data_IF_534536891893
#
_entry.id   IF_534536891893
#
_cell.length_a   1.000
_cell.length_b   1.000
_cell.length_c   1.000
_cell.angle_alpha   90.00
_cell.angle_beta   90.00
_cell.angle_gamma   90.00
#
_symmetry.space_group_name_H-M   'P 1'
#
loop_
_entity.id
_entity.type
_entity.pdbx_description
1 polymer ?
#
# COMPACT_ATOMS: atom_id res chain seq x y z
N UNK A 1 6.60 -15.03 17.33
CA UNK A 1 7.76 -14.62 17.94
C UNK A 1 8.67 -14.30 16.53
N UNK A 2 9.30 -13.40 16.29
CA UNK A 2 10.38 -13.32 14.71
C UNK A 2 10.01 -12.20 14.44
N UNK A 3 8.97 -11.05 14.48
CA UNK A 3 9.15 -9.88 13.69
C UNK A 3 9.77 -8.95 14.69
N UNK A 4 10.73 -8.28 14.13
CA UNK A 4 11.29 -7.00 15.29
C UNK A 4 10.80 -5.75 14.58
N UNK A 5 9.99 -5.60 16.26
CA UNK A 5 9.25 -3.72 15.82
C UNK A 5 10.55 -2.39 15.54
N UNK A 6 10.28 -1.96 14.52
CA UNK A 6 11.51 -0.88 13.85
C UNK A 6 10.51 0.12 14.27
N UNK A 7 11.24 0.83 15.14
CA UNK A 7 10.61 2.31 15.37
C UNK A 7 11.39 3.16 14.71
N UNK A 8 10.38 4.36 13.95
CA UNK A 8 11.20 5.05 12.67
C UNK A 8 11.63 6.44 13.07
N UNK A 9 11.31 6.95 14.13
CA UNK A 9 12.12 8.21 15.39
C UNK A 9 13.46 7.97 15.17
N UNK A 10 14.18 6.71 15.54
CA UNK A 10 15.41 6.50 15.64
C UNK A 10 16.17 5.99 14.92
N UNK A 11 17.48 7.12 14.46
CA UNK A 11 18.53 7.10 13.65
C UNK A 11 18.23 6.75 12.27
N UNK A 12 17.71 7.78 11.78
CA UNK A 12 17.65 7.81 10.05
C UNK A 12 16.89 7.12 9.14
N UNK A 13 15.69 6.14 10.08
CA UNK A 13 14.72 5.43 9.26
C UNK A 13 13.51 6.03 8.41
N UNK A 14 13.54 7.30 7.93
CA UNK A 14 12.37 7.75 7.88
C UNK A 14 12.38 7.87 6.28
N UNK A 15 12.79 6.94 5.54
CA UNK A 15 12.12 6.25 4.19
C UNK A 15 11.36 5.07 4.50
N UNK A 16 11.24 4.29 5.29
CA UNK A 16 10.06 3.64 5.91
C UNK A 16 9.00 4.32 6.01
N UNK A 17 8.92 4.92 6.67
CA UNK A 17 7.79 5.79 7.11
C UNK A 17 7.34 6.35 5.87
N UNK A 18 8.29 7.27 5.08
CA UNK A 18 7.68 8.01 3.92
C UNK A 18 6.83 7.26 3.05
N UNK A 19 7.62 5.64 2.74
CA UNK A 19 6.79 4.90 1.82
C UNK A 19 5.10 4.77 2.39
N UNK A 20 5.00 4.67 3.84
CA UNK A 20 3.97 4.15 4.54
C UNK A 20 2.76 5.52 3.96
N UNK A 21 3.37 6.42 4.77
CA UNK A 21 3.00 7.76 4.48
C UNK A 21 2.15 8.16 2.82
N UNK A 22 3.20 7.95 1.99
CA UNK A 22 3.09 8.56 0.39
C UNK A 22 1.55 7.08 0.37
N UNK A 23 2.13 5.74 0.53
CA UNK A 23 0.33 5.19 0.31
C UNK A 23 -0.81 5.17 1.22
N UNK A 24 -0.39 5.88 2.14
CA UNK A 24 -1.31 6.28 2.90
C UNK A 24 -2.27 7.75 2.15
N UNK A 25 -1.49 8.30 1.72
CA UNK A 25 -1.73 9.93 1.29
C UNK A 25 -2.34 9.70 -0.50
N UNK A 26 -2.14 8.46 -1.14
CA UNK A 26 -2.61 8.40 -1.94
C UNK A 26 -4.00 7.51 -2.43
N UNK A 27 -4.01 6.65 -1.25
CA UNK A 27 -5.38 5.98 -1.21
C UNK A 27 -6.24 7.18 -0.74
N UNK A 28 -5.91 8.21 0.45
CA UNK A 28 -6.45 9.24 0.38
C UNK A 28 -6.91 10.50 -0.49
N UNK A 29 -6.34 10.17 -1.76
CA UNK A 29 -6.67 11.27 -2.79
C UNK A 29 -7.88 10.77 -3.76
N UNK A 30 -6.76 9.05 -4.06
CA UNK A 30 -7.86 8.14 -4.98
C UNK A 30 -9.05 7.72 -4.63
N UNK A 31 -9.52 7.73 -3.30
CA UNK A 31 -10.26 7.57 -2.56
C UNK A 31 -11.57 8.38 -2.34
N UNK A 32 -11.26 9.53 -2.07
CA UNK A 32 -12.02 10.65 -1.66
C UNK A 32 -11.76 12.16 -2.30
N UNK A 33 -10.53 12.72 -2.23
CA UNK A 33 -10.25 14.10 -2.68
C UNK A 33 -10.32 14.50 -3.90
N UNK A 34 -10.21 13.69 -5.26
CA UNK A 34 -10.05 13.25 -6.54
C UNK A 34 -11.48 13.57 -7.15
N UNK A 35 -11.97 12.96 -5.68
CA UNK A 35 -13.74 12.54 -6.05
C UNK A 35 -14.37 13.96 -5.10
N UNK A 36 -14.17 14.60 -5.06
CA UNK A 36 -14.72 15.45 -4.00
C UNK A 36 -15.84 14.78 -2.76
N UNK A 37 -14.92 13.92 -2.01
CA UNK A 37 -16.08 13.48 -1.04
C UNK A 37 -15.56 12.90 0.20
N UNK A 38 -15.96 13.41 0.85
CA UNK A 38 -15.04 13.46 2.51
C UNK A 38 -15.36 11.70 3.02
N UNK A 39 -14.30 11.67 4.33
CA UNK A 39 -14.70 10.00 4.71
C UNK A 39 -15.50 10.30 6.07
N UNK A 40 -16.00 11.57 6.29
CA UNK A 40 -17.27 11.68 7.40
C UNK A 40 -18.64 11.88 6.33
N UNK A 41 -18.59 11.53 5.60
CA UNK A 41 -20.01 11.16 4.59
C UNK A 41 -20.32 9.48 4.56
N UNK A 42 -19.17 9.05 5.51
CA UNK A 42 -19.48 7.41 5.60
C UNK A 42 -19.60 7.15 6.76
N UNK A 43 -19.82 5.94 7.33
CA UNK A 43 -20.18 4.99 8.60
C UNK A 43 -18.77 4.46 8.69
N UNK A 44 -18.38 4.04 9.77
CA UNK A 44 -17.02 3.60 9.90
C UNK A 44 -17.03 2.03 9.10
N UNK A 45 -18.16 1.10 9.06
CA UNK A 45 -18.33 0.16 8.48
C UNK A 45 -17.97 0.52 7.07
N UNK A 46 -19.25 1.34 6.59
CA UNK A 46 -18.49 1.74 5.12
C UNK A 46 -17.23 2.20 4.58
N UNK A 47 -16.47 2.91 5.79
CA UNK A 47 -15.27 3.01 5.66
C UNK A 47 -14.04 1.70 5.22
N UNK A 48 -14.38 0.86 6.17
CA UNK A 48 -13.34 -0.04 6.03
C UNK A 48 -13.74 -0.98 4.91
N UNK A 49 -14.89 -1.02 4.20
CA UNK A 49 -15.09 -2.03 2.99
C UNK A 49 -14.33 -1.15 1.84
N UNK A 50 -14.65 0.07 2.12
CA UNK A 50 -14.42 1.06 0.56
C UNK A 50 -12.41 0.53 0.51
N UNK A 51 -12.22 1.16 1.95
CA UNK A 51 -10.48 0.64 1.98
C UNK A 51 -10.12 -0.85 1.65
N UNK A 52 -11.00 -1.99 2.02
CA UNK A 52 -10.25 -3.03 2.00
C UNK A 52 -10.27 -3.60 0.46
N UNK A 53 -11.60 -3.02 -0.26
CA UNK A 53 -11.39 -3.15 -1.70
C UNK A 53 -10.93 -2.51 -2.68
N UNK A 54 -10.23 -1.08 -1.90
CA UNK A 54 -9.03 -0.17 -2.44
C UNK A 54 -7.99 -1.27 -2.64
N UNK A 55 -7.37 -1.14 -1.63
CA UNK A 55 -5.73 -2.19 -1.17
C UNK A 55 -6.00 -3.80 -1.87
N UNK A 56 -7.27 -4.66 -2.01
CA UNK A 56 -7.14 -6.20 -1.79
C UNK A 56 -7.38 -6.07 -3.34
N UNK A 57 -8.47 -5.46 -4.11
CA UNK A 57 -8.87 -5.56 -5.35
C UNK A 57 -8.24 -4.56 -6.26
N UNK A 58 -8.05 -2.91 -5.90
CA UNK A 58 -7.29 -2.08 -7.12
C UNK A 58 -5.53 -2.06 -6.66
N UNK A 59 -5.62 -1.71 -5.73
CA UNK A 59 -3.86 -1.25 -5.22
C UNK A 59 -2.63 -2.90 -5.43
N UNK A 60 -2.87 -3.82 -4.94
CA UNK A 60 -2.45 -4.72 -5.12
C UNK A 60 -2.81 -5.82 -6.32
N UNK A 61 -3.39 -5.69 -6.83
CA UNK A 61 -3.87 -6.43 -8.06
C UNK A 61 -3.98 -5.90 -9.29
N UNK A 62 -4.09 -4.31 -9.60
CA UNK A 62 -4.85 -3.57 -10.95
C UNK A 62 -3.43 -2.41 -11.38
N UNK A 63 -3.30 -1.72 -9.58
CA UNK A 63 -2.68 -0.80 -10.31
C UNK A 63 -1.44 -0.55 -10.96
N UNK A 64 -1.59 0.56 -11.71
CA UNK A 64 0.05 0.56 -12.49
C UNK A 64 0.86 1.53 -12.27
N UNK A 65 2.16 0.35 -12.03
CA UNK A 65 3.14 0.94 -11.01
C UNK A 65 4.49 1.15 -12.17
N UNK A 66 4.60 2.44 -12.80
CA UNK A 66 5.97 2.72 -13.60
C UNK A 66 7.03 2.00 -13.10
N UNK A 67 7.40 2.17 -11.93
CA UNK A 67 8.40 1.72 -11.44
C UNK A 67 8.86 -0.14 -11.61
N UNK A 68 7.62 -0.82 -11.71
CA UNK A 68 7.53 -1.86 -11.55
C UNK A 68 7.09 -2.69 -13.52
N UNK A 69 7.52 -1.79 -14.19
CA UNK A 69 7.06 -1.84 -15.86
C UNK A 69 5.32 -1.88 -15.98
N UNK A 70 4.82 -1.46 -15.36
CA UNK A 70 3.30 -1.35 -15.50
C UNK A 70 2.67 -2.43 -14.73
N UNK A 71 3.28 -3.42 -14.22
CA UNK A 71 2.68 -4.49 -13.30
C UNK A 71 2.46 -4.00 -11.84
N UNK A 72 1.44 -4.97 -11.44
CA UNK A 72 0.78 -4.59 -10.06
C UNK A 72 1.51 -5.21 -8.98
N UNK A 73 1.64 -4.62 -8.03
CA UNK A 73 2.54 -4.76 -6.24
C UNK A 73 2.40 -6.38 -6.27
N UNK A 74 1.30 -6.94 -6.22
CA UNK A 74 1.57 -8.02 -6.06
C UNK A 74 2.70 -9.05 -7.37
N UNK A 75 2.74 -8.91 -8.57
CA UNK A 75 3.64 -9.41 -9.82
C UNK A 75 4.82 -9.08 -9.25
N UNK A 76 5.35 -8.01 -8.60
CA UNK A 76 6.93 -7.90 -7.71
C UNK A 76 6.89 -8.95 -6.45
N UNK A 77 6.08 -8.38 -6.20
CA UNK A 77 5.73 -9.56 -4.66
C UNK A 77 5.88 -10.57 -4.54
N UNK A 78 5.85 -11.10 -5.70
CA UNK A 78 5.58 -12.49 -6.26
C UNK A 78 6.83 -13.23 -6.97
N UNK A 79 7.30 -12.27 -7.88
CA UNK A 79 9.04 -12.24 -8.60
C UNK A 79 10.01 -12.16 -7.75
N UNK A 80 9.90 -11.30 -6.21
CA UNK A 80 10.76 -11.16 -5.10
C UNK A 80 10.54 -12.77 -4.57
N UNK A 81 10.03 -13.38 -4.17
CA UNK A 81 9.89 -14.94 -3.95
C UNK A 81 10.11 -16.39 -4.58
N UNK A 82 9.42 -15.85 -5.74
CA UNK A 82 9.92 -16.93 -6.99
C UNK A 82 11.53 -17.07 -7.39
N UNK A 83 12.00 -15.47 -6.96
CA UNK A 83 14.02 -14.84 -7.23
C UNK A 83 14.31 -15.72 -5.89
N UNK A 84 14.03 -15.55 -4.78
CA UNK A 84 14.95 -16.45 -3.26
C UNK A 84 14.59 -17.42 -4.18
N UNK A 85 13.46 -18.69 -3.74
CA UNK A 85 13.13 -19.73 -4.15
C UNK A 85 14.36 -20.17 -4.73
N UNK A 86 15.14 -20.08 -6.08
CA UNK A 86 15.51 -19.83 -7.09
C UNK A 86 16.94 -19.73 -6.75
N UNK A 87 17.49 -19.39 -5.79
CA UNK A 87 18.66 -18.56 -4.81
C UNK A 87 19.29 -19.58 -4.05
N UNK A 88 18.19 -20.51 -3.08
CA UNK A 88 18.83 -21.47 -2.47
C UNK A 88 18.68 -22.78 -2.64
#
# INVERSE_FOLDING_TARGET
YGITQSMNSAGGRCHDNARCESMWARMKDELFYSRNLKSTQFTVEELKVIIWRYFISYWNNRRICTSNNGLPPMVKRKRYYDSLAMAA
#
